data_IF_578865598662
#
_entry.id   IF_578865598662
#
_cell.length_a   1.000
_cell.length_b   1.000
_cell.length_c   1.000
_cell.angle_alpha   90.00
_cell.angle_beta   90.00
_cell.angle_gamma   90.00
#
_symmetry.space_group_name_H-M   'P 1'
#
loop_
_entity.id
_entity.type
_entity.pdbx_description
1 polymer ?
#
# COMPACT_ATOMS: atom_id res chain seq x y z
N UNK A 1 -5.85 -17.04 7.93
CA UNK A 1 -4.86 -16.95 7.93
C UNK A 1 -4.76 -15.69 8.17
N UNK A 2 -3.99 -15.42 9.53
CA UNK A 2 -3.27 -13.77 10.23
C UNK A 2 -2.15 -13.59 9.23
N UNK A 3 -2.34 -12.30 8.93
CA UNK A 3 -0.46 -12.11 8.27
C UNK A 3 0.31 -12.60 9.59
N UNK A 4 1.48 -12.79 9.16
CA UNK A 4 2.60 -13.83 10.00
C UNK A 4 3.97 -12.85 9.95
N UNK A 5 3.89 -12.47 8.52
CA UNK A 5 5.09 -11.74 8.32
C UNK A 5 4.85 -9.97 7.48
N UNK A 6 5.08 -8.63 8.11
CA UNK A 6 4.67 -7.73 7.68
C UNK A 6 6.05 -6.60 7.39
N UNK A 7 6.05 -6.48 6.47
CA UNK A 7 7.53 -5.59 5.86
C UNK A 7 6.48 -4.22 5.94
N UNK A 8 7.46 -3.22 6.09
CA UNK A 8 7.78 -1.72 6.38
C UNK A 8 9.14 -1.50 5.52
N UNK A 9 8.68 -0.41 4.10
CA UNK A 9 9.88 0.30 3.89
C UNK A 9 9.99 2.06 3.72
N UNK A 10 10.99 2.31 4.25
CA UNK A 10 11.07 3.96 4.36
C UNK A 10 12.50 4.20 3.98
N UNK A 11 12.51 5.29 2.58
CA UNK A 11 13.86 6.32 2.10
C UNK A 11 13.51 7.69 2.80
N UNK A 12 12.72 7.94 4.12
CA UNK A 12 13.07 9.06 4.67
C UNK A 12 12.74 8.91 6.19
N UNK A 13 13.00 9.86 6.63
CA UNK A 13 13.15 9.83 8.66
C UNK A 13 11.77 10.36 8.85
N UNK A 14 11.15 11.37 8.05
CA UNK A 14 9.72 11.64 8.47
C UNK A 14 8.51 11.41 8.25
N UNK A 15 9.06 10.08 7.69
CA UNK A 15 7.73 9.05 7.82
C UNK A 15 7.61 7.94 8.72
N UNK A 16 9.06 7.61 9.64
CA UNK A 16 9.15 6.67 10.26
C UNK A 16 8.21 6.54 11.58
N UNK A 17 7.85 7.53 12.36
CA UNK A 17 6.91 7.67 13.35
C UNK A 17 5.34 7.42 12.76
N UNK A 18 5.04 7.40 11.78
CA UNK A 18 3.38 7.19 11.54
C UNK A 18 3.57 5.93 10.70
N UNK A 19 4.58 4.83 10.11
CA UNK A 19 4.57 4.17 9.42
C UNK A 19 4.82 3.19 10.24
N UNK A 20 6.43 3.30 11.31
CA UNK A 20 6.35 2.20 12.27
C UNK A 20 5.19 2.28 13.50
N UNK A 21 4.71 3.24 13.73
CA UNK A 21 3.81 3.21 14.64
C UNK A 21 2.15 2.46 14.11
N UNK A 22 2.01 2.44 12.55
CA UNK A 22 1.22 1.67 12.06
C UNK A 22 1.27 0.45 12.01
N UNK A 23 2.72 0.12 11.65
CA UNK A 23 2.99 -1.36 11.26
C UNK A 23 3.27 -2.04 12.91
N UNK A 24 3.81 -1.44 13.85
CA UNK A 24 3.66 -1.94 14.58
C UNK A 24 2.80 -2.58 15.12
N UNK A 25 1.16 -1.67 15.59
CA UNK A 25 0.01 -1.99 16.16
C UNK A 25 -0.98 -3.12 15.31
N UNK A 26 -0.70 -3.14 13.96
CA UNK A 26 -0.96 -4.16 13.24
C UNK A 26 -0.22 -5.61 13.60
N UNK A 27 1.06 -5.52 13.33
CA UNK A 27 2.11 -6.78 13.83
C UNK A 27 1.24 -7.23 15.31
N UNK A 28 1.33 -6.45 16.10
CA UNK A 28 0.77 -7.19 17.67
C UNK A 28 -0.08 -7.84 17.44
N UNK A 29 -1.15 -6.72 16.68
CA UNK A 29 -2.51 -7.17 16.75
C UNK A 29 -2.70 -8.79 15.55
N UNK A 30 -2.16 -9.09 14.99
CA UNK A 30 -1.94 -10.24 14.34
C UNK A 30 -0.50 -11.01 14.58
N UNK A 31 -0.63 -11.13 15.82
CA UNK A 31 0.69 -12.07 16.32
C UNK A 31 2.19 -12.22 15.34
N UNK A 32 1.87 -11.04 14.42
CA UNK A 32 3.73 -10.98 13.21
C UNK A 32 4.56 -10.58 14.17
N UNK A 33 5.54 -10.81 12.73
CA UNK A 33 6.85 -10.24 12.76
C UNK A 33 6.96 -9.02 12.18
N UNK A 34 7.57 -7.75 12.43
CA UNK A 34 7.77 -6.86 11.99
C UNK A 34 9.27 -6.46 11.03
N UNK A 35 9.25 -6.80 9.82
CA UNK A 35 10.26 -6.40 8.91
C UNK A 35 10.69 -4.84 8.64
N UNK A 36 11.39 -4.03 8.80
CA UNK A 36 11.33 -2.70 8.75
C UNK A 36 13.06 -2.28 7.44
N UNK A 37 12.72 -2.39 6.05
CA UNK A 37 13.58 -1.78 5.57
C UNK A 37 13.93 -0.59 5.39
N UNK A 38 15.11 0.02 5.50
CA UNK A 38 15.00 1.01 5.30
C UNK A 38 16.40 1.56 4.42
N UNK A 39 16.10 2.27 2.95
CA UNK A 39 16.93 2.79 1.94
C UNK A 39 17.30 4.23 1.50
N UNK A 40 18.48 4.38 1.67
CA UNK A 40 19.27 5.83 1.57
C UNK A 40 19.06 5.59 -0.30
N UNK A 41 18.46 6.30 -1.11
CA UNK A 41 18.51 6.45 -2.46
C UNK A 41 19.17 7.40 -2.93
N UNK A 42 20.34 6.87 -3.84
CA UNK A 42 21.14 7.70 -4.76
C UNK A 42 20.20 7.81 -5.64
N UNK A 43 20.00 9.61 -6.34
CA UNK A 43 19.29 10.06 -6.96
C UNK A 43 20.09 10.19 -8.57
N UNK A 44 21.14 9.47 -8.36
CA UNK A 44 21.91 10.27 -9.90
C UNK A 44 21.90 9.92 -11.08
N UNK A 45 21.25 10.67 -12.21
CA UNK A 45 21.11 9.92 -13.06
C UNK A 45 22.99 10.00 -13.68
N UNK A 46 23.09 9.35 -14.31
CA UNK A 46 24.05 8.84 -15.14
C UNK A 46 23.74 9.63 -16.57
N UNK A 47 23.48 10.47 -16.74
CA UNK A 47 23.75 10.81 -18.03
C UNK A 47 25.16 11.29 -18.33
N UNK A 48 25.26 11.46 -19.98
CA UNK A 48 26.53 11.31 -20.47
C UNK A 48 27.22 12.93 -20.40
N UNK A 49 27.37 13.14 -19.75
CA UNK A 49 27.94 14.43 -19.32
C UNK A 49 29.48 14.94 -17.98
N UNK A 50 30.52 15.14 -19.01
CA UNK A 50 31.91 15.89 -18.56
C UNK A 50 32.49 14.40 -17.82
N UNK A 51 33.72 14.28 -18.54
CA UNK A 51 35.10 13.82 -17.97
C UNK A 51 35.29 14.44 -17.00
N UNK A 52 35.90 14.10 -16.27
CA UNK A 52 36.28 15.07 -15.34
C UNK A 52 36.06 15.56 -13.71
N UNK A 53 34.75 15.98 -13.35
CA UNK A 53 34.03 16.35 -12.77
C UNK A 53 32.50 14.92 -11.86
N UNK A 54 32.47 13.87 -12.67
CA UNK A 54 31.54 12.80 -12.68
C UNK A 54 32.16 12.31 -11.24
N UNK A 55 33.37 11.67 -10.67
CA UNK A 55 33.50 10.87 -9.62
C UNK A 55 33.30 11.52 -8.40
N UNK A 56 33.49 13.34 -8.44
CA UNK A 56 33.29 13.69 -7.49
C UNK A 56 31.47 13.90 -7.32
N UNK A 57 30.71 14.08 -8.22
CA UNK A 57 29.22 14.33 -7.67
C UNK A 57 28.48 12.98 -7.38
N UNK A 58 29.35 11.46 -8.21
CA UNK A 58 28.77 10.43 -7.16
C UNK A 58 29.09 10.53 -6.15
N UNK A 59 29.91 10.77 -5.73
CA UNK A 59 30.99 10.80 -4.32
C UNK A 59 29.77 11.24 -3.30
N UNK A 60 29.67 12.88 -4.02
CA UNK A 60 28.47 13.41 -2.87
C UNK A 60 27.18 13.09 -2.92
N UNK A 61 27.15 12.19 -4.25
CA UNK A 61 25.20 11.72 -4.04
C UNK A 61 25.28 10.79 -3.39
N UNK A 62 26.26 9.55 -3.43
CA UNK A 62 26.67 8.34 -1.95
C UNK A 62 26.73 8.75 -0.93
N UNK A 63 27.50 9.51 -0.49
CA UNK A 63 27.41 10.14 1.25
C UNK A 63 26.28 11.12 1.43
N UNK A 64 25.43 11.47 0.78
CA UNK A 64 24.41 12.17 0.81
C UNK A 64 23.08 11.14 0.86
N UNK A 65 23.02 9.79 0.26
CA UNK A 65 22.55 8.78 0.42
C UNK A 65 22.62 7.98 1.67
N UNK A 66 23.86 8.04 2.07
CA UNK A 66 24.31 7.03 3.31
C UNK A 66 23.58 8.07 4.17
N UNK A 67 23.90 9.41 4.26
CA UNK A 67 23.28 10.12 5.28
C UNK A 67 21.85 10.16 5.32
N UNK A 68 21.02 10.06 4.57
CA UNK A 68 19.62 10.28 4.87
C UNK A 68 19.52 8.74 5.33
N UNK A 69 20.06 7.79 4.69
CA UNK A 69 19.91 6.34 5.88
C UNK A 69 20.31 6.30 6.82
N UNK A 70 21.38 6.80 7.17
CA UNK A 70 21.66 6.76 9.04
C UNK A 70 20.66 7.37 9.38
N UNK A 71 20.14 8.62 9.23
CA UNK A 71 19.25 9.74 9.53
C UNK A 71 17.56 8.87 9.80
N UNK A 72 17.33 8.04 8.45
CA UNK A 72 15.98 7.36 8.80
C UNK A 72 16.13 5.74 9.79
N UNK A 73 17.39 5.61 10.09
CA UNK A 73 17.57 4.72 10.74
C UNK A 73 17.34 4.41 12.09
N UNK A 74 17.96 6.28 12.43
CA UNK A 74 18.05 6.92 14.01
C UNK A 74 16.10 6.74 14.07
N UNK A 75 15.67 7.50 13.28
CA UNK A 75 14.48 7.83 13.46
C UNK A 75 13.22 6.59 13.63
N UNK A 76 13.75 5.19 12.75
CA UNK A 76 13.38 4.02 13.26
C UNK A 76 13.75 3.36 14.51
N UNK A 77 14.75 3.36 15.13
CA UNK A 77 15.17 2.84 16.16
C UNK A 77 14.75 3.79 17.15
N UNK A 78 14.26 5.24 17.04
CA UNK A 78 13.65 5.60 18.12
C UNK A 78 11.84 5.25 18.16
N UNK A 79 11.93 5.76 16.96
CA UNK A 79 10.02 4.93 16.73
C UNK A 79 9.93 3.62 17.55
N UNK A 80 10.84 2.78 17.39
CA UNK A 80 10.64 1.42 17.74
C UNK A 80 10.30 1.46 19.26
N UNK A 81 11.49 2.26 19.74
CA UNK A 81 11.37 2.36 21.24
C UNK A 81 10.52 2.48 21.83
N UNK A 82 9.60 3.61 21.18
CA UNK A 82 8.31 4.27 21.48
C UNK A 82 7.34 3.02 21.58
N UNK A 83 7.33 1.80 21.14
CA UNK A 83 6.45 0.74 21.17
C UNK A 83 6.24 -0.12 22.06
N UNK A 84 5.11 -1.11 22.16
CA UNK A 84 4.98 -1.43 23.48
C UNK A 84 5.89 -2.92 23.60
N UNK A 85 6.13 -3.02 24.77
CA UNK A 85 7.05 -4.71 25.23
C UNK A 85 5.68 -5.74 24.12
N UNK A 86 7.12 -6.52 23.61
CA UNK A 86 6.29 -7.45 22.52
C UNK A 86 6.25 -7.66 21.87
N UNK A 87 6.61 -6.31 20.82
CA UNK A 87 6.77 -6.68 19.34
C UNK A 87 8.24 -7.40 19.33
N UNK A 88 7.89 -8.05 18.20
CA UNK A 88 8.94 -8.67 17.23
C UNK A 88 9.47 -7.76 15.79
N UNK A 89 10.68 -7.38 16.20
CA UNK A 89 10.74 -6.11 14.84
C UNK A 89 12.25 -6.62 14.36
N UNK A 90 12.60 -6.79 13.32
CA UNK A 90 13.85 -6.63 12.56
C UNK A 90 13.87 -5.01 11.66
N UNK A 91 15.26 -4.93 11.92
CA UNK A 91 15.47 -3.66 11.04
C UNK A 91 17.25 -4.11 10.17
N UNK A 92 17.11 -4.01 8.62
CA UNK A 92 17.90 -3.76 7.90
C UNK A 92 17.71 -2.23 7.25
N UNK A 93 19.45 -1.70 6.97
CA UNK A 93 19.28 -0.77 6.51
C UNK A 93 20.23 -1.00 5.32
N UNK A 94 19.92 -0.50 3.95
CA UNK A 94 20.95 -0.54 2.79
C UNK A 94 20.39 0.87 1.84
N UNK A 95 21.83 1.16 1.48
CA UNK A 95 22.08 1.90 0.28
C UNK A 95 21.89 1.48 -1.30
N UNK A 96 21.32 2.66 -2.19
CA UNK A 96 21.07 1.54 -3.27
C UNK A 96 20.91 2.73 -4.74
N UNK A 97 21.32 2.85 -5.56
CA UNK A 97 20.47 3.62 -6.37
C UNK A 97 19.29 3.60 -6.89
N UNK A 98 18.74 4.80 -7.33
CA UNK A 98 16.95 4.88 -7.41
C UNK A 98 16.77 3.65 -8.53
N UNK A 99 17.30 3.29 -9.80
CA UNK A 99 17.00 2.07 -10.73
C UNK A 99 17.18 1.05 -10.10
N UNK A 100 18.15 1.12 -8.92
CA UNK A 100 17.71 -0.75 -8.20
C UNK A 100 16.94 -1.01 -7.63
N UNK A 101 16.80 0.19 -7.34
CA UNK A 101 15.71 0.30 -5.56
C UNK A 101 14.10 -0.59 -5.91
N UNK A 102 14.18 -1.45 -6.99
CA UNK A 102 12.76 -2.10 -7.37
C UNK A 102 13.12 -3.45 -7.06
N UNK A 103 14.47 -4.06 -7.42
CA UNK A 103 15.00 -5.47 -6.99
C UNK A 103 14.48 -5.62 -5.60
N UNK A 104 15.08 -4.85 -4.81
CA UNK A 104 15.50 -4.93 -3.55
C UNK A 104 14.09 -5.03 -2.62
N UNK A 105 13.26 -3.94 -2.99
CA UNK A 105 11.82 -4.32 -2.39
C UNK A 105 11.28 -5.15 -2.97
N UNK A 106 11.16 -5.09 -4.01
CA UNK A 106 10.62 -6.57 -4.62
C UNK A 106 11.01 -8.03 -4.10
N UNK A 107 12.34 -7.79 -4.12
CA UNK A 107 13.12 -9.39 -3.24
C UNK A 107 12.30 -9.49 -1.44
N UNK A 108 12.39 -8.30 -0.84
CA UNK A 108 11.84 -8.19 0.51
C UNK A 108 10.41 -8.34 0.47
N UNK A 109 8.85 -7.92 -0.16
CA UNK A 109 7.70 -7.78 -0.01
C UNK A 109 7.35 -9.33 -0.16
N UNK A 110 8.40 -9.86 -1.49
CA UNK A 110 7.71 -11.83 -2.00
C UNK A 110 7.45 -12.38 -0.81
N UNK A 111 8.06 -12.33 0.89
CA UNK A 111 8.39 -13.18 1.98
C UNK A 111 7.39 -12.32 2.45
N UNK A 112 6.36 -11.42 3.08
CA UNK A 112 5.91 -10.64 3.50
C UNK A 112 4.37 -10.80 3.11
N UNK A 113 3.67 -11.29 4.22
CA UNK A 113 2.21 -11.74 4.09
C UNK A 113 1.31 -10.22 3.56
N UNK A 114 2.41 -9.09 4.25
CA UNK A 114 1.55 -7.80 4.18
C UNK A 114 2.55 -6.48 4.07
N UNK A 115 2.80 -5.73 3.19
CA UNK A 115 3.39 -4.39 3.06
C UNK A 115 2.96 -3.21 3.81
N UNK A 116 3.66 -2.48 4.64
CA UNK A 116 2.88 -1.32 5.09
C UNK A 116 3.13 -0.12 4.84
N UNK A 117 2.92 0.95 3.88
CA UNK A 117 3.19 1.83 3.70
C UNK A 117 2.66 3.16 3.50
N UNK A 118 4.15 4.46 3.77
CA UNK A 118 3.36 5.35 4.09
C UNK A 118 2.65 6.17 2.44
N UNK A 119 1.53 6.87 2.16
CA UNK A 119 1.11 7.40 1.26
C UNK A 119 2.45 7.89 0.18
N UNK A 120 2.50 7.37 -0.86
CA UNK A 120 3.39 7.50 -2.01
C UNK A 120 3.48 9.38 -2.56
N UNK A 121 2.42 9.94 -2.66
CA UNK A 121 2.54 11.13 -3.07
C UNK A 121 2.62 12.32 -2.08
N UNK A 122 2.42 13.44 -2.04
CA UNK A 122 2.06 14.34 -1.61
C UNK A 122 3.77 15.53 -0.62
N UNK A 123 3.73 16.34 -0.80
CA UNK A 123 4.59 17.52 -0.10
C UNK A 123 6.31 16.44 -0.31
N UNK A 124 6.79 16.87 -0.95
CA UNK A 124 8.41 15.79 -0.48
C UNK A 124 8.68 14.52 0.00
N UNK A 125 7.42 14.02 -0.75
CA UNK A 125 7.66 12.73 -2.07
C UNK A 125 8.14 12.95 -3.34
N UNK A 126 9.17 11.98 -3.62
CA UNK A 126 10.05 11.80 -4.71
C UNK A 126 9.56 10.16 -5.47
N UNK A 127 10.43 10.36 -6.75
CA UNK A 127 9.83 9.01 -7.58
C UNK A 127 10.51 7.78 -6.58
N UNK A 128 11.26 7.72 -5.76
CA UNK A 128 11.65 6.82 -4.93
C UNK A 128 10.02 5.82 -3.80
N UNK A 129 9.11 6.93 -3.92
CA UNK A 129 8.58 6.29 -3.14
C UNK A 129 7.12 6.04 -3.91
N UNK A 130 7.09 6.04 -5.22
CA UNK A 130 6.61 5.59 -6.21
C UNK A 130 6.64 4.03 -6.35
N UNK A 131 8.05 4.19 -6.60
CA UNK A 131 8.67 3.40 -6.95
C UNK A 131 8.45 1.92 -5.56
N UNK A 132 8.50 2.09 -4.59
CA UNK A 132 8.80 1.39 -3.72
C UNK A 132 6.93 1.20 -3.66
N UNK A 133 6.39 1.42 -3.67
CA UNK A 133 4.83 0.39 -3.41
C UNK A 133 4.32 0.21 -5.26
N UNK A 134 4.90 0.71 -6.27
CA UNK A 134 5.48 -0.49 -7.46
C UNK A 134 5.54 -1.96 -7.05
N UNK A 135 6.86 -1.76 -6.74
CA UNK A 135 7.92 -2.85 -6.75
C UNK A 135 7.31 -3.83 -5.64
N UNK A 136 6.52 -3.49 -4.55
CA UNK A 136 5.98 -4.43 -3.95
C UNK A 136 4.51 -5.09 -4.49
N UNK A 137 4.09 -4.44 -5.09
CA UNK A 137 2.83 -5.07 -5.85
C UNK A 137 3.42 -5.37 -7.20
N UNK A 138 3.90 -5.30 -7.60
CA UNK A 138 4.38 -5.87 -9.43
C UNK A 138 5.18 -7.02 -9.45
N UNK A 139 6.28 -6.72 -8.65
CA UNK A 139 7.37 -7.42 -9.05
C UNK A 139 7.57 -8.53 -7.84
N UNK A 140 7.14 -8.11 -6.75
CA UNK A 140 7.09 -8.83 -4.93
C UNK A 140 6.02 -9.40 -5.20
N UNK A 141 4.46 -8.95 -5.96
CA UNK A 141 3.88 -9.58 -5.70
C UNK A 141 3.38 -9.89 -4.37
N UNK A 142 3.11 -8.92 -3.44
CA UNK A 142 2.87 -8.29 -1.83
C UNK A 142 1.50 -7.83 -2.13
N UNK A 143 0.43 -7.92 -1.17
CA UNK A 143 -0.40 -6.80 -0.79
C UNK A 143 0.41 -6.35 -0.29
N UNK A 144 -0.26 -4.72 -0.53
CA UNK A 144 0.31 -3.15 -0.35
C UNK A 144 -0.56 -2.36 0.90
N UNK A 145 -0.91 -2.15 2.16
CA UNK A 145 -1.39 -1.43 2.92
C UNK A 145 -0.99 0.16 2.85
N UNK A 146 -1.61 0.83 1.86
CA UNK A 146 -0.96 2.44 2.26
C UNK A 146 -1.60 3.26 2.66
N UNK A 147 -0.68 3.85 3.97
CA UNK A 147 -1.45 4.52 4.97
C UNK A 147 -1.74 6.12 4.80
N UNK A 148 -2.32 6.57 5.21
CA UNK A 148 -3.06 8.42 4.60
C UNK A 148 -2.49 8.99 5.45
N UNK A 149 -1.84 9.87 5.56
CA UNK A 149 -1.30 11.00 6.29
C UNK A 149 -1.74 10.85 7.59
N UNK A 150 -3.00 10.85 8.02
CA UNK A 150 -3.17 10.12 9.48
C UNK A 150 -3.00 8.84 10.15
N UNK A 151 -1.92 7.99 9.20
CA UNK A 151 -1.21 6.86 9.64
C UNK A 151 -2.94 5.93 9.60
N UNK A 152 -2.54 4.71 10.42
CA UNK A 152 -3.77 3.38 10.28
C UNK A 152 -4.96 3.77 10.66
N UNK A 153 -5.53 5.16 11.20
CA UNK A 153 -6.73 5.00 12.52
C UNK A 153 -6.98 3.98 13.25
N UNK A 154 -8.10 2.90 12.66
CA UNK A 154 -8.94 1.93 13.31
C UNK A 154 -8.56 1.16 12.68
N UNK A 155 -7.93 0.92 12.06
CA UNK A 155 -7.79 0.27 10.48
C UNK A 155 -6.72 -1.12 11.41
N UNK A 156 -6.00 -1.36 12.27
CA UNK A 156 -5.50 -2.11 12.95
C UNK A 156 -6.32 -3.78 13.26
N UNK A 157 -8.24 -3.31 13.45
CA UNK A 157 -9.16 -3.47 13.60
C UNK A 157 -10.41 -2.93 13.22
N UNK A 158 -10.77 -3.18 11.47
CA UNK A 158 -11.39 -2.25 10.81
C UNK A 158 -12.54 -3.33 10.95
N UNK A 159 -13.78 -1.90 11.18
CA UNK A 159 -14.87 -2.18 12.00
C UNK A 159 -16.34 -2.43 10.50
N UNK A 160 -15.81 -1.11 9.61
CA UNK A 160 -16.20 -1.23 7.85
C UNK A 160 -15.30 -0.95 7.48
N UNK A 161 -14.92 -2.23 6.36
CA UNK A 161 -14.99 -2.58 5.10
C UNK A 161 -15.39 -2.21 3.87
N UNK A 162 -15.02 -1.39 2.91
CA UNK A 162 -15.36 -1.09 1.78
C UNK A 162 -14.56 -2.31 0.40
N UNK A 163 -15.15 -3.29 -0.14
CA UNK A 163 -14.57 -3.71 -1.29
C UNK A 163 -14.69 -2.87 -2.89
N UNK A 164 -13.87 -1.95 -3.46
CA UNK A 164 -13.85 -1.94 -4.56
C UNK A 164 -14.07 -2.81 -5.56
N UNK A 165 -15.21 -3.13 -5.80
CA UNK A 165 -15.40 -4.41 -6.54
C UNK A 165 -15.70 -3.99 -8.51
N UNK A 166 -14.84 -4.78 -8.97
CA UNK A 166 -14.77 -4.43 -10.63
C UNK A 166 -14.84 -5.36 -11.44
N UNK A 167 -15.16 -6.72 -11.08
CA UNK A 167 -15.11 -8.19 -11.39
C UNK A 167 -13.61 -8.31 -12.17
N UNK A 168 -12.47 -7.89 -11.67
CA UNK A 168 -11.09 -7.87 -11.88
C UNK A 168 -10.40 -8.69 -11.82
N UNK A 169 -9.39 -9.61 -11.85
CA UNK A 169 -8.69 -10.97 -10.90
C UNK A 169 -7.64 -9.95 -10.02
N UNK A 170 -7.14 -8.45 -9.67
CA UNK A 170 -6.87 -7.88 -9.10
C UNK A 170 -7.91 -7.62 -7.96
N UNK A 171 -9.13 -7.33 -8.34
CA UNK A 171 -9.91 -7.09 -6.86
C UNK A 171 -10.16 -8.39 -6.31
N UNK A 172 -10.24 -9.62 -7.51
CA UNK A 172 -10.45 -10.85 -6.59
C UNK A 172 -8.92 -11.25 -5.68
N UNK A 173 -7.41 -10.68 -5.86
CA UNK A 173 -6.81 -10.87 -5.51
C UNK A 173 -6.56 -10.31 -4.15
N UNK A 174 -7.03 -9.09 -3.98
CA UNK A 174 -7.09 -8.24 -3.17
C UNK A 174 -8.43 -8.27 -2.39
N UNK A 175 -9.41 -8.72 -2.74
CA UNK A 175 -10.55 -9.09 -1.53
C UNK A 175 -10.22 -10.77 -0.74
N UNK A 176 -8.95 -11.60 -1.49
CA UNK A 176 -8.88 -12.90 -0.82
C UNK A 176 -7.53 -12.59 0.24
N UNK A 177 -6.87 -11.86 0.11
CA UNK A 177 -6.02 -11.38 0.74
C UNK A 177 -6.42 -10.59 1.57
N UNK A 178 -7.33 -9.75 2.33
CA UNK A 178 -7.69 -9.16 2.87
C UNK A 178 -8.64 -9.76 3.91
N UNK A 179 -9.37 -11.09 3.12
CA UNK A 179 -9.98 -12.15 4.76
C UNK A 179 -9.44 -11.86 6.25
N UNK A 180 -8.50 -11.97 6.33
CA UNK A 180 -8.44 -11.26 7.81
C UNK A 180 -9.12 -10.35 8.67
N UNK A 181 -8.75 -9.44 8.03
CA UNK A 181 -9.20 -8.32 7.90
C UNK A 181 -10.93 -7.81 7.88
N UNK A 182 -11.65 -8.79 6.70
CA UNK A 182 -12.78 -9.16 6.40
C UNK A 182 -13.89 -9.45 7.49
N UNK A 183 -13.23 -10.86 7.62
CA UNK A 183 -13.75 -11.53 8.97
C UNK A 183 -13.81 -11.13 10.46
N UNK A 184 -13.03 -9.99 10.50
CA UNK A 184 -12.93 -9.33 11.84
C UNK A 184 -13.52 -7.83 11.86
N UNK A 185 -14.54 -7.45 10.62
CA UNK A 185 -15.03 -6.38 10.98
C UNK A 185 -16.48 -6.98 11.04
N UNK A 186 -17.38 -5.76 11.72
CA UNK A 186 -18.65 -5.66 11.37
C UNK A 186 -19.53 -5.64 10.18
N UNK A 187 -19.01 -5.00 9.71
CA UNK A 187 -19.54 -4.93 8.10
C UNK A 187 -18.61 -4.83 7.41
N UNK A 188 -18.77 -5.39 6.11
CA UNK A 188 -18.31 -5.65 4.69
C UNK A 188 -19.62 -5.38 3.82
N UNK A 189 -18.92 -3.87 2.79
CA UNK A 189 -19.83 -3.70 1.63
C UNK A 189 -19.09 -3.91 0.78
N UNK A 190 -19.61 -4.55 -0.27
CA UNK A 190 -18.94 -4.63 -1.95
C UNK A 190 -19.98 -3.36 -2.65
N UNK A 191 -18.75 -2.71 -3.03
CA UNK A 191 -19.26 -1.52 -3.86
C UNK A 191 -19.21 -1.64 -5.31
N UNK A 192 -19.81 -1.39 -6.06
CA UNK A 192 -19.58 -1.48 -7.91
C UNK A 192 -20.16 -0.61 -8.47
N UNK A 193 -19.06 0.11 -8.89
CA UNK A 193 -19.61 1.73 -9.57
C UNK A 193 -20.19 1.31 -11.21
N UNK A 194 -20.86 1.27 -11.72
CA UNK A 194 -21.73 1.35 -12.89
C UNK A 194 -20.85 0.08 -13.95
N UNK A 195 -21.74 -0.72 -13.06
CA UNK A 195 -21.70 -2.58 -14.28
C UNK A 195 -21.98 -2.59 -15.57
N UNK A 196 -21.64 -3.40 -16.18
CA UNK A 196 -21.84 -3.54 -17.41
C UNK A 196 -23.37 -3.75 -17.44
N UNK A 197 -23.72 -3.49 -18.37
CA UNK A 197 -25.07 -3.64 -18.86
C UNK A 197 -25.45 -4.89 -19.65
N UNK A 198 -24.37 -5.36 -20.22
CA UNK A 198 -24.13 -6.93 -20.75
C UNK A 198 -23.31 -7.58 -19.99
N UNK A 199 -23.16 -9.41 -19.73
CA UNK A 199 -22.06 -9.47 -18.68
C UNK A 199 -22.88 -10.82 -17.83
N UNK A 200 -22.35 -11.47 -17.38
CA UNK A 200 -22.88 -12.85 -17.03
C UNK A 200 -23.23 -12.06 -15.62
N UNK A 201 -22.47 -11.32 -14.59
CA UNK A 201 -23.09 -10.75 -13.68
C UNK A 201 -24.13 -9.16 -13.68
N UNK A 202 -24.61 -9.13 -15.37
CA UNK A 202 -25.65 -8.27 -15.21
C UNK A 202 -26.75 -8.08 -14.32
N UNK A 203 -27.39 -8.90 -13.77
CA UNK A 203 -28.45 -9.52 -12.80
C UNK A 203 -28.53 -8.99 -11.53
N UNK A 204 -27.17 -9.59 -11.18
CA UNK A 204 -26.66 -9.43 -10.00
C UNK A 204 -25.37 -9.19 -9.67
N UNK A 205 -24.60 -7.64 -9.57
CA UNK A 205 -23.85 -7.51 -9.32
C UNK A 205 -22.88 -7.16 -8.42
N UNK A 206 -22.38 -7.85 -8.37
CA UNK A 206 -20.92 -8.31 -6.84
C UNK A 206 -21.53 -9.96 -6.40
N UNK A 207 -22.84 -10.43 -6.38
CA UNK A 207 -23.54 -11.46 -6.10
C UNK A 207 -22.33 -12.91 -5.35
N UNK A 208 -21.69 -13.02 -7.22
CA UNK A 208 -20.68 -13.84 -6.66
C UNK A 208 -20.04 -14.01 -5.63
N UNK A 209 -19.18 -12.34 -5.45
CA UNK A 209 -18.52 -12.41 -4.52
C UNK A 209 -18.38 -12.12 -3.06
N UNK A 210 -19.49 -11.36 -2.91
CA UNK A 210 -20.77 -11.79 -1.88
C UNK A 210 -20.74 -12.87 -0.97
N UNK A 211 -21.27 -14.24 -2.09
CA UNK A 211 -21.89 -15.12 -1.75
C UNK A 211 -20.24 -15.97 -1.46
N UNK A 212 -19.15 -15.65 -2.62
CA UNK A 212 -17.65 -15.74 -1.37
C UNK A 212 -17.34 -15.54 -0.06
N UNK A 213 -17.45 -14.24 0.28
CA UNK A 213 -16.76 -13.74 1.33
C UNK A 213 -17.93 -14.14 2.44
N UNK A 214 -19.31 -14.22 2.43
CA UNK A 214 -20.28 -14.73 3.85
C UNK A 214 -19.84 -16.70 3.97
N UNK A 215 -19.37 -17.15 2.62
CA UNK A 215 -19.04 -18.92 3.30
C UNK A 215 -17.69 -18.35 4.33
N UNK A 216 -17.25 -17.56 4.00
CA UNK A 216 -16.25 -17.41 4.97
C UNK A 216 -16.12 -16.35 6.41
N UNK A 217 -17.64 -16.70 6.70
CA UNK A 217 -18.04 -15.67 7.59
C UNK A 217 -18.04 -13.89 7.79
N UNK A 218 -17.81 -13.52 6.48
CA UNK A 218 -18.00 -12.38 6.89
C UNK A 218 -19.77 -11.93 6.24
N UNK A 219 -19.47 -10.61 7.23
CA UNK A 219 -20.72 -10.01 7.01
C UNK A 219 -20.68 -9.03 6.20
N UNK A 220 -21.59 -9.55 4.97
CA UNK A 220 -21.43 -8.57 3.42
C UNK A 220 -22.48 -8.02 2.89
N UNK A 221 -22.87 -6.91 2.24
CA UNK A 221 -23.83 -6.89 1.11
C UNK A 221 -23.17 -6.28 -0.19
N UNK A 222 -23.77 -5.97 -0.92
CA UNK A 222 -23.46 -5.03 -1.93
C UNK A 222 -24.28 -4.06 -2.05
N UNK A 223 -23.34 -2.80 -2.58
CA UNK A 223 -24.06 -1.46 -2.73
C UNK A 223 -23.91 -1.74 -4.41
N UNK A 224 -24.82 -0.98 -5.16
CA UNK A 224 -24.46 -0.51 -6.62
C UNK A 224 -24.92 0.97 -7.10
N UNK A 225 -23.55 1.50 -7.13
CA UNK A 225 -23.88 2.90 -7.29
C UNK A 225 -23.64 3.13 -9.10
N UNK A 226 -24.53 4.38 -9.36
CA UNK A 226 -24.15 5.13 -10.32
C UNK A 226 -23.02 6.00 -10.50
N UNK A 227 -22.18 5.96 -11.31
CA UNK A 227 -20.88 6.91 -11.68
C UNK A 227 -21.42 8.26 -11.46
N UNK A 228 -21.67 8.64 -10.94
CA UNK A 228 -22.51 10.85 -10.68
C UNK A 228 -21.32 11.52 -10.44
N UNK A 229 -20.15 11.53 -10.51
CA UNK A 229 -18.94 11.66 -10.67
C UNK A 229 -18.14 11.32 -11.74
N UNK A 230 -16.90 11.96 -12.40
CA UNK A 230 -16.36 12.45 -13.85
C UNK A 230 -15.56 11.05 -13.22
N UNK A 231 -14.87 11.12 -11.94
CA UNK A 231 -13.49 10.21 -11.81
C UNK A 231 -14.60 8.69 -10.87
N UNK A 232 -14.85 7.42 -11.45
CA UNK A 232 -14.37 6.30 -10.23
C UNK A 232 -13.84 6.71 -8.84
N UNK A 233 -12.71 6.89 -9.00
CA UNK A 233 -12.34 7.24 -7.59
C UNK A 233 -12.92 8.33 -6.61
N UNK A 234 -13.56 9.25 -7.08
CA UNK A 234 -13.94 10.18 -6.55
C UNK A 234 -15.87 9.71 -5.78
N UNK A 235 -16.35 9.24 -6.84
CA UNK A 235 -17.44 8.40 -6.17
C UNK A 235 -17.57 7.34 -5.13
N UNK A 236 -15.78 6.65 -5.40
CA UNK A 236 -15.73 5.49 -4.29
C UNK A 236 -15.47 6.58 -3.12
N UNK A 237 -14.56 7.58 -3.13
CA UNK A 237 -13.90 8.28 -1.65
C UNK A 237 -15.34 8.80 -1.21
N UNK A 238 -16.29 9.29 -1.40
CA UNK A 238 -17.53 10.04 -1.14
C UNK A 238 -18.37 8.67 -0.44
N UNK A 239 -18.24 7.83 -1.15
CA UNK A 239 -19.11 6.85 -0.48
C UNK A 239 -18.26 6.05 0.67
N UNK A 240 -16.95 5.98 0.83
CA UNK A 240 -16.08 5.50 2.26
C UNK A 240 -16.66 6.44 3.33
N UNK A 241 -16.47 7.86 2.76
CA UNK A 241 -17.15 8.85 3.52
C UNK A 241 -18.17 9.28 3.85
N UNK A 242 -19.40 8.05 3.32
CA UNK A 242 -20.70 8.46 3.49
C UNK A 242 -21.45 7.24 4.19
N UNK A 243 -20.38 5.83 4.11
CA UNK A 243 -20.40 4.35 5.06
C UNK A 243 -19.58 4.59 5.93
N UNK A 244 -18.49 5.56 6.57
CA UNK A 244 -17.66 5.79 7.63
C UNK A 244 -17.01 4.44 7.64
N UNK A 245 -16.38 4.40 6.58
CA UNK A 245 -15.23 3.07 6.44
C UNK A 245 -14.17 2.94 7.15
N UNK A 246 -13.57 2.15 7.61
CA UNK A 246 -12.17 2.50 7.85
C UNK A 246 -11.31 1.72 7.25
N UNK A 247 -11.38 1.12 6.16
CA UNK A 247 -10.51 0.24 5.39
C UNK A 247 -11.28 0.31 4.40
N UNK A 248 -10.21 0.70 2.78
CA UNK A 248 -10.60 0.18 1.47
C UNK A 248 -9.97 -0.64 1.12
N UNK A 249 -10.79 -1.58 0.16
CA UNK A 249 -9.69 -2.72 -0.13
C UNK A 249 -10.34 -2.87 -1.67
N UNK A 250 -8.55 -2.56 -2.75
CA UNK A 250 -8.80 -2.57 -3.88
C UNK A 250 -8.04 -3.16 -4.51
N UNK A 251 -8.20 -3.94 -6.05
CA UNK A 251 -7.53 -4.37 -7.19
C UNK A 251 -6.68 -3.17 -7.64
N UNK A 252 -5.19 -3.34 -8.08
CA UNK A 252 -4.30 -2.11 -8.58
C UNK A 252 -4.02 -2.54 -9.59
N UNK A 253 -4.08 -1.59 -10.44
CA UNK A 253 -3.94 -1.68 -12.24
C UNK A 253 -4.55 -2.68 -12.69
N UNK A 254 -5.88 -3.03 -13.00
CA UNK A 254 -6.29 -4.15 -13.37
C UNK A 254 -6.54 -3.74 -15.05
N UNK A 255 -6.30 -2.67 -15.78
CA UNK A 255 -6.04 -2.11 -17.42
C UNK A 255 -4.84 -1.88 -17.59
N UNK A 256 -4.65 -2.56 -18.44
CA UNK A 256 -3.30 -3.08 -19.61
C UNK A 256 -2.14 -2.21 -18.75
N UNK A 257 -0.72 -3.20 -18.81
CA UNK A 257 0.12 -2.95 -18.63
C UNK A 257 0.80 -2.51 -19.95
N UNK A 258 0.22 -1.61 -20.52
CA UNK A 258 1.03 -1.27 -21.80
C UNK A 258 1.37 0.25 -22.03
N UNK A 259 2.15 0.31 -21.50
CA UNK A 259 2.66 1.41 -21.89
C UNK A 259 3.22 2.45 -20.19
N UNK A 260 4.08 2.60 -19.75
CA UNK A 260 5.15 3.28 -19.24
C UNK A 260 4.44 4.49 -18.16
N UNK A 261 4.91 4.55 -17.46
CA UNK A 261 5.04 5.09 -15.93
C UNK A 261 3.75 5.93 -15.84
N UNK A 262 2.72 5.66 -15.46
CA UNK A 262 1.79 6.06 -14.87
C UNK A 262 0.82 5.14 -14.50
N UNK A 263 0.94 5.15 -13.12
CA UNK A 263 0.00 4.82 -12.12
C UNK A 263 -1.74 4.60 -13.10
N UNK A 264 -2.50 3.64 -12.68
CA UNK A 264 -3.08 3.64 -13.20
C UNK A 264 -4.37 4.80 -12.74
N UNK A 265 -5.13 5.63 -13.51
CA UNK A 265 -5.61 6.85 -13.23
C UNK A 265 -6.44 7.21 -11.73
N UNK A 266 -7.17 5.60 -12.09
CA UNK A 266 -7.92 5.52 -10.72
C UNK A 266 -7.03 4.76 -9.14
N UNK A 267 -6.21 4.02 -9.29
CA UNK A 267 -5.04 4.10 -7.99
C UNK A 267 -4.54 5.42 -7.41
N UNK A 268 -4.04 5.90 -8.36
CA UNK A 268 -3.27 7.31 -8.40
C UNK A 268 -3.92 8.18 -7.38
N UNK A 269 -4.97 8.57 -7.95
CA UNK A 269 -6.03 9.43 -7.66
C UNK A 269 -6.11 9.14 -6.62
N UNK A 270 -7.05 7.47 -6.48
CA UNK A 270 -7.18 7.08 -5.07
C UNK A 270 -6.43 7.46 -3.81
N UNK A 271 -5.08 7.02 -4.02
CA UNK A 271 -3.69 7.28 -3.23
C UNK A 271 -3.23 8.29 -2.59
N UNK A 272 -3.94 9.36 -3.97
CA UNK A 272 -3.36 10.44 -3.63
C UNK A 272 -4.36 11.90 -2.34
N UNK A 273 -6.04 10.62 -2.38
CA UNK A 273 -7.13 11.39 -2.28
C UNK A 273 -7.52 10.72 -0.41
N UNK A 274 -6.93 9.68 -0.76
CA UNK A 274 -7.56 8.75 0.38
C UNK A 274 -7.68 8.84 1.33
N UNK A 275 -8.15 9.21 2.35
CA UNK A 275 -7.94 9.60 4.32
C UNK A 275 -8.25 8.76 4.99
N UNK A 276 -8.46 7.30 4.76
CA UNK A 276 -8.66 5.65 5.39
C UNK A 276 -7.11 5.36 4.71
N UNK A 277 -6.56 4.23 5.40
CA UNK A 277 -5.93 2.97 4.50
C UNK A 277 -6.94 2.32 3.38
N UNK A 278 -5.87 1.98 2.38
CA UNK A 278 -5.98 1.49 1.56
C UNK A 278 -5.09 0.21 1.08
N UNK A 279 -5.74 -0.82 1.01
CA UNK A 279 -5.14 -2.32 0.89
C UNK A 279 -5.88 -2.31 -0.33
N UNK A 280 -4.11 -2.91 -1.45
CA UNK A 280 -4.54 -3.46 -2.42
C UNK A 280 -3.68 -4.40 -2.84
N UNK A 281 -3.74 -4.78 -4.07
CA UNK A 281 -3.14 -6.46 -4.79
C UNK A 281 -3.51 -6.12 -5.98
N UNK A 282 -2.28 -7.06 -6.69
CA UNK A 282 -2.31 -7.23 -8.51
C UNK A 282 -2.03 -8.66 -8.76
#
# INVERSE_FOLDING_TARGET
MAYKSILTVLTRAEDAALAIGSAARLAMAQDAHLDVLVLGVDRTQVGYSYIGSGAVLMQVSLDRAEAEARATEAAVASALAAQPQGLRASVEAAVTQLGALGDIVAQRARFADLVVLPRPYGTGKGAETEAVVESALFEGKAPVLVLPEKGLGSADQPKRIIIAWNQSAEAMVATRVALPFLKAADRVDITVIDPPTHGAERSDPGGLLCQMVVRHGVHAEVSVLARSLPRVSDVLARHVWDQNADLLVMGAYGHSRLREAILGGATRNMLEKAEIPVLMAH
#
